data_IF_309611191482
#
_entry.id   IF_309611191482
#
_cell.length_a   1.000
_cell.length_b   1.000
_cell.length_c   1.000
_cell.angle_alpha   90.00
_cell.angle_beta   90.00
_cell.angle_gamma   90.00
#
_symmetry.space_group_name_H-M   'P 1'
#
loop_
_entity.id
_entity.type
_entity.pdbx_description
1 polymer ?
#
# COMPACT_ATOMS: atom_id res chain seq x y z
N UNK A 1 42.53 19.05 -33.17
CA UNK A 1 43.83 17.50 -33.47
C UNK A 1 43.46 16.91 -32.09
N UNK A 2 43.51 15.64 -31.80
CA UNK A 2 43.08 15.08 -32.21
C UNK A 2 42.44 14.01 -31.42
N UNK A 3 41.20 13.35 -31.76
CA UNK A 3 40.57 11.66 -30.97
C UNK A 3 41.46 10.99 -30.03
N UNK A 4 40.88 10.49 -28.81
CA UNK A 4 40.08 8.58 -29.22
C UNK A 4 39.22 8.63 -28.25
N UNK A 5 37.69 8.39 -28.17
CA UNK A 5 37.24 6.71 -28.37
C UNK A 5 37.27 5.96 -27.25
N UNK A 6 35.61 5.34 -27.44
CA UNK A 6 35.39 4.44 -26.38
C UNK A 6 35.03 3.37 -26.92
N UNK A 7 35.27 2.08 -26.40
CA UNK A 7 33.91 1.80 -26.30
C UNK A 7 33.78 0.98 -25.17
N UNK A 8 32.17 1.19 -24.46
CA UNK A 8 31.50 -0.41 -25.14
C UNK A 8 32.38 -1.88 -23.50
N UNK A 9 31.32 -2.27 -23.63
CA UNK A 9 29.69 -2.89 -23.51
C UNK A 9 29.49 -4.53 -22.21
N UNK A 10 28.35 -4.67 -22.45
CA UNK A 10 27.52 -5.77 -21.50
C UNK A 10 28.32 -6.48 -20.45
N UNK A 11 27.56 -6.97 -19.50
CA UNK A 11 26.23 -7.51 -19.32
C UNK A 11 26.22 -8.73 -18.02
N UNK A 12 25.04 -8.84 -17.79
CA UNK A 12 24.63 -9.83 -16.88
C UNK A 12 25.21 -9.86 -15.57
N UNK A 13 24.72 -9.87 -14.80
CA UNK A 13 24.92 -10.34 -13.03
C UNK A 13 24.59 -11.94 -13.31
N UNK A 14 25.10 -12.82 -12.91
CA UNK A 14 25.18 -14.37 -12.84
C UNK A 14 24.53 -13.79 -11.70
N UNK A 15 23.02 -14.79 -11.17
CA UNK A 15 22.27 -15.56 -10.39
C UNK A 15 23.60 -16.14 -9.80
N UNK A 16 24.04 -16.71 -8.44
CA UNK A 16 24.82 -17.68 -7.58
C UNK A 16 23.85 -17.88 -6.34
N UNK A 17 22.92 -19.06 -5.99
CA UNK A 17 22.41 -19.52 -5.20
C UNK A 17 23.73 -19.81 -3.70
N UNK A 18 23.46 -20.41 -2.38
CA UNK A 18 24.61 -20.00 -1.91
C UNK A 18 24.99 -21.28 -1.63
N UNK A 19 26.13 -21.54 -2.10
CA UNK A 19 27.35 -23.04 -1.60
C UNK A 19 28.09 -22.47 -0.29
N UNK A 20 28.12 -23.23 0.70
CA UNK A 20 28.38 -22.92 1.98
C UNK A 20 30.45 -23.25 1.94
N UNK A 21 31.08 -22.00 2.38
CA UNK A 21 32.14 -22.22 2.72
C UNK A 21 32.53 -21.20 3.58
N UNK A 22 32.57 -21.28 5.05
CA UNK A 22 32.64 -20.66 5.89
C UNK A 22 34.64 -20.48 6.35
N UNK A 23 35.10 -19.55 5.03
CA UNK A 23 36.55 -18.78 5.31
C UNK A 23 36.19 -17.56 6.22
N UNK A 24 36.55 -17.89 7.84
CA UNK A 24 36.87 -16.87 8.74
C UNK A 24 37.92 -15.76 8.38
N UNK A 25 37.18 -15.12 7.73
CA UNK A 25 38.13 -13.58 7.33
C UNK A 25 37.96 -12.83 8.67
N UNK A 26 39.19 -12.41 8.93
CA UNK A 26 39.36 -11.69 10.46
C UNK A 26 38.69 -10.49 9.79
N UNK A 27 38.18 -9.75 11.01
CA UNK A 27 37.53 -8.72 10.79
C UNK A 27 38.15 -7.42 10.63
N UNK A 28 38.50 -6.30 10.24
CA UNK A 28 38.99 -5.50 9.68
C UNK A 28 38.58 -4.76 11.04
N UNK A 29 39.44 -3.98 12.21
CA UNK A 29 39.36 -3.31 13.36
C UNK A 29 38.37 -2.13 12.41
N UNK A 30 36.47 -2.14 12.73
CA UNK A 30 36.04 -1.28 12.19
C UNK A 30 36.42 -0.11 13.49
N UNK A 31 36.95 1.18 12.32
CA UNK A 31 37.13 2.43 12.15
C UNK A 31 35.75 3.39 13.13
N UNK A 32 35.65 3.55 14.08
CA UNK A 32 34.98 3.85 15.06
C UNK A 32 34.47 5.12 14.49
N UNK A 33 33.76 4.98 13.62
CA UNK A 33 33.03 6.29 13.32
C UNK A 33 32.57 7.05 14.31
N UNK A 34 33.54 7.70 14.54
CA UNK A 34 32.89 8.94 15.66
C UNK A 34 31.42 9.21 15.59
N UNK A 35 30.72 8.97 16.27
CA UNK A 35 29.12 9.74 16.36
C UNK A 35 29.62 11.14 15.76
N UNK A 36 28.80 11.54 14.64
CA UNK A 36 28.92 12.84 14.31
C UNK A 36 28.15 13.57 15.25
N UNK A 37 26.75 12.87 15.94
CA UNK A 37 26.00 13.75 16.87
C UNK A 37 26.45 13.41 18.36
N UNK A 38 26.47 14.10 19.61
CA UNK A 38 26.08 13.78 20.74
C UNK A 38 24.81 13.30 21.43
N UNK A 39 24.95 12.31 22.65
CA UNK A 39 24.47 11.76 22.88
C UNK A 39 22.94 12.50 23.01
N UNK A 40 23.29 14.41 23.47
CA UNK A 40 22.06 14.97 23.45
C UNK A 40 21.54 15.27 22.28
N UNK A 41 22.49 15.43 20.93
CA UNK A 41 22.22 15.78 19.82
C UNK A 41 21.17 14.67 19.07
N UNK A 42 21.38 13.60 19.37
CA UNK A 42 20.98 12.47 18.99
C UNK A 42 19.13 12.26 20.35
N UNK A 43 19.33 12.43 21.15
CA UNK A 43 18.03 12.67 22.19
C UNK A 43 17.08 13.58 21.06
N UNK A 44 17.86 15.10 21.18
CA UNK A 44 17.00 16.08 20.21
C UNK A 44 16.96 15.76 19.13
N UNK A 45 17.14 15.04 18.32
CA UNK A 45 16.79 14.76 17.31
C UNK A 45 15.56 13.09 17.17
N UNK A 46 16.03 12.19 17.86
CA UNK A 46 14.86 11.82 18.08
C UNK A 46 13.14 12.30 18.65
N UNK A 47 13.33 12.89 19.41
CA UNK A 47 11.76 13.65 19.78
C UNK A 47 11.93 14.60 18.80
N UNK A 48 12.40 15.19 17.84
CA UNK A 48 11.94 15.89 16.31
C UNK A 48 11.78 14.96 15.43
N UNK A 49 12.22 14.10 15.21
CA UNK A 49 12.04 13.12 13.82
C UNK A 49 10.52 12.23 14.06
N UNK A 50 10.09 12.07 15.91
CA UNK A 50 9.11 11.39 15.91
C UNK A 50 7.83 12.23 15.71
N UNK A 51 8.11 13.61 16.41
CA UNK A 51 7.06 14.99 16.90
C UNK A 51 6.55 14.96 14.93
N UNK A 52 7.79 14.58 14.02
CA UNK A 52 7.31 15.42 12.24
C UNK A 52 6.28 13.88 12.01
N UNK A 53 6.91 13.05 12.82
CA UNK A 53 6.32 11.45 12.06
C UNK A 53 4.68 11.47 12.48
N UNK A 54 4.68 12.00 13.82
CA UNK A 54 3.08 12.27 14.22
C UNK A 54 2.43 13.38 13.78
N UNK A 55 2.92 14.38 13.29
CA UNK A 55 2.25 15.28 12.75
C UNK A 55 1.96 14.79 11.27
N UNK A 56 2.60 14.19 10.33
CA UNK A 56 2.61 13.30 9.08
C UNK A 56 1.20 12.53 9.71
N UNK A 57 1.21 11.71 10.00
CA UNK A 57 0.44 10.29 10.61
C UNK A 57 -0.98 11.61 10.81
N UNK A 58 -1.26 12.66 11.20
CA UNK A 58 -2.03 13.79 11.74
C UNK A 58 -2.76 14.27 10.42
N UNK A 59 -2.03 14.82 9.61
CA UNK A 59 -2.34 15.29 8.44
C UNK A 59 -2.64 14.19 7.41
N UNK A 60 -2.49 12.82 7.62
CA UNK A 60 -3.41 11.37 6.65
C UNK A 60 -4.81 11.50 6.72
N UNK A 61 -4.72 11.44 8.28
CA UNK A 61 -6.32 11.44 8.91
C UNK A 61 -6.84 12.64 8.85
N UNK A 62 -6.40 13.62 8.46
CA UNK A 62 -7.08 14.91 8.40
C UNK A 62 -7.68 14.61 6.57
N UNK A 63 -6.72 14.26 5.87
CA UNK A 63 -7.32 14.38 4.67
C UNK A 63 -8.46 13.54 4.27
N UNK A 64 -7.96 12.22 4.69
CA UNK A 64 -9.03 10.80 5.03
C UNK A 64 -10.72 11.72 5.91
N UNK A 65 -10.71 12.61 6.02
CA UNK A 65 -12.14 13.26 6.69
C UNK A 65 -12.18 13.80 6.15
N UNK A 66 -11.45 14.69 5.27
CA UNK A 66 -11.95 15.46 3.88
C UNK A 66 -12.16 15.15 2.83
N UNK A 67 -12.20 13.71 2.54
CA UNK A 67 -12.45 12.86 1.20
C UNK A 67 -13.76 11.87 1.39
N UNK A 68 -13.71 11.46 3.07
CA UNK A 68 -14.76 10.22 2.81
C UNK A 68 -16.26 10.83 3.68
N UNK A 69 -17.44 10.96 2.87
CA UNK A 69 -18.58 11.48 3.21
C UNK A 69 -19.10 11.06 4.56
N UNK A 70 -19.36 11.88 5.95
CA UNK A 70 -19.99 11.32 7.10
C UNK A 70 -18.69 11.27 7.74
N UNK A 71 -17.72 11.36 7.45
CA UNK A 71 -16.74 12.16 8.80
C UNK A 71 -16.73 13.33 9.54
N UNK A 72 -16.77 13.92 10.26
CA UNK A 72 -16.80 15.13 10.81
C UNK A 72 -15.14 15.79 10.84
N UNK A 73 -15.37 16.62 11.20
CA UNK A 73 -13.59 17.73 11.68
C UNK A 73 -13.87 16.92 13.08
N UNK A 74 -14.60 16.86 13.53
CA UNK A 74 -14.60 16.14 15.61
C UNK A 74 -13.83 14.95 15.39
N UNK A 75 -13.95 14.11 14.66
CA UNK A 75 -13.68 12.59 14.80
C UNK A 75 -12.17 12.40 14.05
N UNK A 76 -11.90 13.57 13.22
CA UNK A 76 -10.18 13.35 12.81
C UNK A 76 -9.50 12.60 13.96
N UNK A 77 -9.31 12.35 15.14
CA UNK A 77 -8.92 11.70 16.20
C UNK A 77 -9.16 10.49 16.77
N UNK A 78 -9.86 9.74 15.94
CA UNK A 78 -10.72 8.51 16.57
C UNK A 78 -10.43 7.40 15.22
N UNK A 79 -9.27 7.07 15.34
CA UNK A 79 -8.78 5.88 14.28
C UNK A 79 -9.51 4.87 13.60
N UNK A 80 -9.77 4.25 14.87
CA UNK A 80 -10.85 3.42 15.01
C UNK A 80 -12.59 3.47 13.94
N UNK A 81 -12.96 4.75 14.75
CA UNK A 81 -13.84 5.73 13.76
C UNK A 81 -13.42 5.90 12.24
N UNK A 82 -12.67 6.47 11.77
CA UNK A 82 -12.14 6.91 10.59
C UNK A 82 -12.11 5.57 9.97
N UNK A 83 -11.76 4.27 10.63
CA UNK A 83 -11.57 3.22 9.41
C UNK A 83 -12.66 2.81 9.16
N UNK A 84 -13.96 2.35 10.28
CA UNK A 84 -14.97 1.77 9.83
C UNK A 84 -15.43 2.78 8.83
N UNK A 85 -15.97 3.72 8.95
CA UNK A 85 -16.60 4.90 8.02
C UNK A 85 -15.63 4.94 6.66
N UNK A 86 -14.61 4.46 6.80
CA UNK A 86 -13.78 4.82 4.97
C UNK A 86 -14.02 3.39 4.54
N UNK A 87 -14.04 2.14 5.55
CA UNK A 87 -13.87 1.08 4.56
C UNK A 87 -15.21 0.90 4.29
N UNK A 88 -16.79 1.41 5.10
CA UNK A 88 -18.00 1.38 4.48
C UNK A 88 -18.35 2.43 3.16
N UNK A 89 -17.35 3.77 3.17
CA UNK A 89 -17.46 4.73 2.50
C UNK A 89 -16.92 3.75 0.82
N UNK A 90 -15.89 2.77 0.65
CA UNK A 90 -15.25 2.02 -0.18
C UNK A 90 -16.19 1.00 -0.85
N UNK A 91 -16.67 0.50 0.50
CA UNK A 91 -17.81 -1.03 0.06
C UNK A 91 -18.79 -0.46 -0.70
N UNK A 92 -19.35 0.82 -0.19
CA UNK A 92 -20.18 1.85 -1.34
C UNK A 92 -20.04 2.11 -2.26
N UNK A 93 -18.82 2.59 -2.40
CA UNK A 93 -18.21 2.99 -3.79
C UNK A 93 -18.08 1.89 -4.40
N UNK A 94 -17.36 0.70 -4.29
CA UNK A 94 -17.54 -0.84 -5.30
C UNK A 94 -18.91 -1.29 -5.46
N UNK A 95 -19.74 -0.93 -4.88
CA UNK A 95 -21.31 -1.71 -5.18
C UNK A 95 -22.13 -0.14 -6.00
N UNK A 96 -21.95 1.01 -5.90
CA UNK A 96 -22.58 1.80 -6.68
C UNK A 96 -21.51 1.69 -8.00
N UNK A 97 -20.27 1.62 -8.22
CA UNK A 97 -19.78 1.41 -8.84
C UNK A 97 -20.33 0.14 -10.25
N UNK A 98 -20.47 -1.17 -9.52
CA UNK A 98 -21.30 -2.65 -10.33
C UNK A 98 -22.55 -1.56 -10.60
N UNK A 99 -23.14 -1.12 -9.56
CA UNK A 99 -24.67 -0.81 -10.19
C UNK A 99 -24.51 -0.20 -11.45
N UNK A 100 -24.24 1.15 -11.44
CA UNK A 100 -23.87 2.17 -12.51
C UNK A 100 -23.39 1.50 -14.04
N UNK A 101 -22.76 0.12 -13.71
CA UNK A 101 -22.00 -0.55 -14.96
C UNK A 101 -23.08 -1.08 -15.02
N UNK A 102 -23.83 -2.02 -14.79
CA UNK A 102 -25.18 -2.99 -15.04
C UNK A 102 -26.34 -2.04 -15.67
N UNK A 103 -26.31 -0.93 -14.87
CA UNK A 103 -27.59 0.23 -15.46
C UNK A 103 -26.48 1.08 -17.09
N UNK A 104 -25.77 1.54 -17.08
CA UNK A 104 -25.06 1.50 -18.67
C UNK A 104 -25.36 0.20 -19.45
N UNK A 105 -25.29 -1.32 -19.29
CA UNK A 105 -25.22 -2.47 -20.34
C UNK A 105 -26.98 -2.32 -20.57
N UNK A 106 -27.89 -2.53 -19.13
CA UNK A 106 -29.37 -1.78 -19.63
C UNK A 106 -29.50 -0.67 -20.74
N UNK A 107 -29.13 0.32 -20.52
CA UNK A 107 -29.05 1.69 -21.94
C UNK A 107 -28.44 1.51 -22.86
N UNK A 108 -27.89 0.79 -22.87
CA UNK A 108 -26.76 0.35 -24.53
C UNK A 108 -27.94 -0.65 -25.05
N UNK A 109 -28.66 -1.74 -24.73
CA UNK A 109 -29.49 -3.13 -24.59
C UNK A 109 -30.70 -2.77 -25.08
N UNK A 110 -31.26 -1.20 -24.78
CA UNK A 110 -32.74 -0.72 -24.96
C UNK A 110 -32.35 0.08 -25.86
N UNK A 111 -31.01 0.42 -26.45
CA UNK A 111 -30.64 1.34 -27.79
C UNK A 111 -30.26 0.80 -28.89
N UNK A 112 -30.08 -0.79 -28.82
CA UNK A 112 -29.82 -1.49 -30.04
C UNK A 112 -28.26 -1.64 -30.12
N UNK A 113 -27.61 -0.99 -29.31
CA UNK A 113 -26.36 -1.49 -29.11
C UNK A 113 -25.53 -2.50 -28.26
N UNK A 114 -26.02 -3.54 -28.74
CA UNK A 114 -25.44 -5.00 -27.93
C UNK A 114 -23.88 -5.14 -27.95
N UNK A 115 -23.31 -4.64 -28.64
CA UNK A 115 -21.85 -4.53 -28.42
C UNK A 115 -21.14 -3.40 -27.68
N UNK A 116 -21.39 -2.81 -26.25
CA UNK A 116 -20.85 -1.78 -26.14
C UNK A 116 -19.87 -2.55 -24.98
N UNK A 117 -18.93 -2.43 -24.94
CA UNK A 117 -17.65 -3.27 -24.06
C UNK A 117 -17.48 -1.85 -22.98
N UNK A 118 -17.47 -1.87 -21.52
CA UNK A 118 -17.06 -0.96 -20.81
C UNK A 118 -16.01 -1.16 -20.86
N UNK A 119 -15.30 -0.02 -21.12
CA UNK A 119 -13.98 0.23 -20.47
C UNK A 119 -13.05 -0.21 -19.04
N UNK A 120 -12.16 -1.21 -19.52
CA UNK A 120 -11.37 -2.04 -18.10
C UNK A 120 -11.27 -0.97 -16.92
N UNK A 121 -10.99 0.23 -17.43
CA UNK A 121 -10.62 1.25 -16.15
C UNK A 121 -11.84 1.67 -15.30
N UNK A 122 -12.56 1.39 -16.03
CA UNK A 122 -14.61 1.62 -15.08
C UNK A 122 -14.44 0.38 -14.32
N UNK A 123 -13.82 -0.40 -14.35
CA UNK A 123 -14.28 -1.92 -13.63
C UNK A 123 -13.04 -1.83 -12.58
N UNK A 124 -14.28 -1.34 -11.15
CA UNK A 124 -13.53 -1.54 -9.34
C UNK A 124 -14.41 -2.29 -9.05
N UNK A 125 -13.63 -3.97 -8.81
CA UNK A 125 -14.15 -5.01 -8.22
C UNK A 125 -13.68 -5.49 -6.85
N UNK A 126 -14.43 -5.77 -5.70
CA UNK A 126 -14.01 -5.49 -4.21
C UNK A 126 -12.94 -6.71 -4.58
N UNK A 127 -11.92 -7.00 -4.27
CA UNK A 127 -11.00 -8.22 -4.20
C UNK A 127 -11.57 -9.17 -3.23
N UNK A 128 -12.07 -10.28 -3.98
CA UNK A 128 -12.45 -11.71 -2.96
C UNK A 128 -11.71 -11.93 -1.89
N UNK A 129 -10.69 -11.83 -1.37
CA UNK A 129 -10.01 -11.65 -0.33
C UNK A 129 -10.29 -10.75 1.02
N UNK A 130 -11.14 -9.78 0.48
CA UNK A 130 -11.85 -9.03 1.27
C UNK A 130 -13.71 -9.51 2.05
N UNK A 131 -13.55 -10.08 0.51
CA UNK A 131 -15.35 -10.55 0.71
C UNK A 131 -15.71 -11.82 2.24
N UNK A 132 -14.60 -12.48 2.22
CA UNK A 132 -14.20 -13.45 3.44
C UNK A 132 -14.12 -13.32 4.81
N UNK A 133 -15.49 -12.81 5.40
CA UNK A 133 -15.84 -13.03 7.09
C UNK A 133 -17.19 -13.13 7.18
N UNK A 134 -17.78 -14.16 6.91
CA UNK A 134 -19.29 -14.23 7.56
C UNK A 134 -19.75 -15.40 7.52
N UNK A 135 -18.77 -16.82 7.10
CA UNK A 135 -19.56 -18.06 7.21
C UNK A 135 -17.82 -18.73 8.41
N UNK A 136 -18.22 -18.90 9.20
CA UNK A 136 -18.16 -19.89 10.44
C UNK A 136 -17.96 -21.07 9.85
N UNK A 137 -16.92 -22.26 9.85
CA UNK A 137 -16.73 -23.24 9.48
C UNK A 137 -17.89 -24.15 10.76
N UNK A 138 -18.65 -24.47 10.18
CA UNK A 138 -19.73 -25.67 11.45
C UNK A 138 -18.37 -26.47 11.97
N UNK A 139 -18.65 -26.67 13.22
CA UNK A 139 -18.17 -28.29 13.44
C UNK A 139 -18.54 -29.25 13.27
N UNK A 140 -16.72 -29.91 12.15
CA UNK A 140 -17.65 -31.52 11.69
C UNK A 140 -18.00 -32.28 12.85
N UNK A 141 -18.89 -33.47 12.67
CA UNK A 141 -18.99 -34.05 13.69
C UNK A 141 -17.36 -34.83 14.04
N UNK A 142 -17.05 -34.87 15.04
CA UNK A 142 -15.78 -36.05 15.75
C UNK A 142 -16.13 -37.34 15.51
N UNK A 143 -15.98 -37.83 14.07
CA UNK A 143 -16.14 -39.53 14.55
C UNK A 143 -15.40 -40.31 15.82
N UNK A 144 -16.13 -40.90 16.12
CA UNK A 144 -15.22 -42.35 16.98
C UNK A 144 -15.36 -43.46 16.06
#
# INVERSE_FOLDING_TARGET
MTIANSPGVNGVNPVISPTAEVIKQRKKPRVEKKSKLSLDQVRKNHVVSEQRRRELVRGIYDDLVGIVPGLEKSERRSEFLIYVKTMNHLSWLYKRNSYLRAKLYEKYESQGRSNVAIPNWLVWDLPQSLAHDNQKPSPSPSSK
#
